data_IF_165535674185
#
_entry.id   IF_165535674185
#
_cell.length_a   1.000
_cell.length_b   1.000
_cell.length_c   1.000
_cell.angle_alpha   90.00
_cell.angle_beta   90.00
_cell.angle_gamma   90.00
#
_symmetry.space_group_name_H-M   'P 1'
#
loop_
_entity.id
_entity.type
_entity.pdbx_description
1 polymer ?
#
# COMPACT_ATOMS: atom_id res chain seq x y z
N UNK A 1 -14.99 9.97 14.22
CA UNK A 1 -15.53 9.75 13.20
C UNK A 1 -15.38 8.41 12.49
N UNK A 2 -15.57 7.55 11.35
CA UNK A 2 -15.20 6.93 10.49
C UNK A 2 -15.44 7.15 8.90
N UNK A 3 -14.51 6.45 8.50
CA UNK A 3 -14.20 7.14 7.16
C UNK A 3 -14.61 6.03 6.03
N UNK A 4 -15.05 6.37 4.61
CA UNK A 4 -15.65 5.40 3.26
C UNK A 4 -14.25 4.66 3.19
N UNK A 5 -14.69 2.97 2.91
CA UNK A 5 -13.89 2.48 2.26
C UNK A 5 -14.57 1.74 1.28
N UNK A 6 -14.02 0.80 0.36
CA UNK A 6 -14.44 -0.55 -0.25
C UNK A 6 -15.09 -1.38 0.41
N UNK A 7 -16.16 -2.01 -0.08
CA UNK A 7 -16.54 -3.44 1.10
C UNK A 7 -15.58 -4.51 1.09
N UNK A 8 -15.50 -4.65 2.48
CA UNK A 8 -14.09 -5.44 3.11
C UNK A 8 -12.68 -4.92 2.91
N UNK A 9 -12.33 -4.05 2.00
CA UNK A 9 -11.27 -3.21 1.14
C UNK A 9 -10.62 -4.18 -0.17
N UNK A 10 -11.58 -4.51 -0.85
CA UNK A 10 -11.37 -5.67 -1.71
C UNK A 10 -10.62 -4.79 -2.84
N UNK A 11 -11.01 -3.38 -2.85
CA UNK A 11 -9.94 -2.71 -4.16
C UNK A 11 -9.79 -1.54 -4.02
N UNK A 12 -9.29 -0.89 -5.21
CA UNK A 12 -8.17 0.00 -5.91
C UNK A 12 -8.97 1.55 -5.51
N UNK A 13 -10.37 1.23 -5.98
CA UNK A 13 -11.21 2.69 -5.65
C UNK A 13 -12.08 1.99 -4.50
N UNK A 14 -12.49 3.26 -3.82
CA UNK A 14 -13.48 3.72 -2.73
C UNK A 14 -14.93 4.36 -3.30
N UNK A 15 -16.00 2.97 -3.91
CA UNK A 15 -17.06 2.97 -4.46
C UNK A 15 -18.02 1.90 -3.93
N UNK A 16 -18.11 2.07 -2.88
CA UNK A 16 -19.17 0.84 -2.23
C UNK A 16 -20.71 1.10 -2.21
N UNK A 17 -21.33 0.37 -2.88
CA UNK A 17 -22.77 0.50 -2.59
C UNK A 17 -23.36 0.91 -1.82
N UNK A 18 -23.27 0.70 -0.67
CA UNK A 18 -23.92 1.08 0.81
C UNK A 18 -23.49 2.33 1.38
N UNK A 19 -22.63 3.26 0.91
CA UNK A 19 -21.99 4.48 0.86
C UNK A 19 -22.10 5.46 0.12
N UNK A 20 -21.83 4.58 -0.88
CA UNK A 20 -21.72 5.70 -2.40
C UNK A 20 -20.03 5.53 -2.47
N UNK A 21 -19.99 6.38 -3.66
CA UNK A 21 -18.30 7.15 -4.06
C UNK A 21 -18.03 7.81 -3.12
N UNK A 22 -16.61 7.65 -2.77
CA UNK A 22 -15.71 8.56 -2.05
C UNK A 22 -14.86 9.65 -3.45
N UNK A 23 -15.40 10.48 -3.81
CA UNK A 23 -15.00 11.50 -4.37
C UNK A 23 -13.32 12.18 -3.91
N UNK A 24 -12.84 12.32 -5.38
CA UNK A 24 -11.32 12.92 -4.96
C UNK A 24 -11.58 14.23 -4.60
N UNK A 25 -10.90 14.98 -3.62
CA UNK A 25 -11.27 16.52 -3.67
C UNK A 25 -10.23 17.30 -5.02
N UNK A 26 -9.16 16.85 -4.89
CA UNK A 26 -8.50 17.05 -6.22
C UNK A 26 -9.18 17.24 -7.86
N UNK A 27 -9.98 16.53 -7.91
CA UNK A 27 -11.07 16.59 -9.10
C UNK A 27 -11.98 15.21 -8.84
N UNK A 28 -13.41 15.99 -8.80
CA UNK A 28 -14.58 15.30 -7.40
C UNK A 28 -15.28 14.25 -9.11
N UNK A 29 -14.70 14.21 -9.82
CA UNK A 29 -15.02 13.06 -10.82
C UNK A 29 -13.94 11.93 -11.18
N UNK A 30 -12.94 11.91 -10.29
CA UNK A 30 -12.27 11.03 -9.94
C UNK A 30 -12.03 10.25 -8.66
N UNK A 31 -11.58 9.22 -8.55
CA UNK A 31 -11.15 8.32 -7.65
C UNK A 31 -10.49 8.67 -6.58
N UNK A 32 -10.76 8.34 -5.13
CA UNK A 32 -9.85 8.67 -3.97
C UNK A 32 -8.99 7.72 -4.16
N UNK A 33 -8.61 6.63 -4.74
CA UNK A 33 -8.67 5.56 -4.47
C UNK A 33 -8.80 4.83 -3.37
N UNK A 34 -8.17 3.36 -3.05
CA UNK A 34 -8.79 2.31 -1.74
C UNK A 34 -7.75 1.27 -1.45
N UNK A 35 -8.14 0.57 -0.51
CA UNK A 35 -9.01 0.55 0.23
C UNK A 35 -9.87 2.22 1.32
N UNK A 36 -8.24 2.70 1.82
CA UNK A 36 -8.20 3.70 3.08
C UNK A 36 -9.10 5.53 2.32
N UNK A 37 -9.93 5.02 1.11
CA UNK A 37 -10.10 6.48 0.22
C UNK A 37 -10.65 7.31 0.73
N UNK A 38 -11.68 6.86 1.82
CA UNK A 38 -12.80 7.87 2.81
C UNK A 38 -11.08 8.83 3.73
N UNK A 39 -10.22 8.32 4.32
CA UNK A 39 -9.16 8.69 5.10
C UNK A 39 -8.30 9.65 4.40
N UNK A 40 -8.00 8.99 3.03
CA UNK A 40 -7.43 9.79 2.31
C UNK A 40 -7.98 11.08 1.68
N UNK A 41 -9.54 11.25 1.69
CA UNK A 41 -9.99 12.41 0.96
C UNK A 41 -10.52 13.04 2.07
N UNK A 42 -10.19 12.95 3.71
CA UNK A 42 -10.89 13.38 4.83
C UNK A 42 -9.55 14.23 4.94
N UNK A 43 -8.01 13.63 4.56
CA UNK A 43 -7.03 14.36 4.84
C UNK A 43 -6.54 15.50 4.11
N UNK A 44 -6.64 15.25 2.60
CA UNK A 44 -6.89 16.07 1.75
C UNK A 44 -7.32 17.16 1.46
N UNK A 45 -9.14 16.89 1.88
CA UNK A 45 -9.82 18.13 2.07
C UNK A 45 -9.50 19.01 3.41
N UNK A 46 -8.67 18.74 4.18
CA UNK A 46 -8.02 19.18 5.38
C UNK A 46 -9.27 19.05 6.47
N UNK A 47 -10.18 18.11 6.85
CA UNK A 47 -10.76 17.99 7.87
C UNK A 47 -10.27 17.65 8.66
N UNK A 48 -9.52 16.57 8.70
CA UNK A 48 -8.43 16.20 9.76
C UNK A 48 -6.56 16.30 9.00
N UNK A 49 -5.81 16.41 10.27
CA UNK A 49 -4.56 16.09 9.59
C UNK A 49 -3.97 15.15 9.25
N UNK A 50 -4.01 14.31 9.48
CA UNK A 50 -3.88 12.36 9.30
C UNK A 50 -5.32 11.92 9.46
N UNK A 51 -5.20 10.58 9.26
CA UNK A 51 -6.19 9.58 9.80
C UNK A 51 -6.01 8.09 9.16
N UNK A 52 -6.45 7.49 10.56
CA UNK A 52 -6.07 5.89 10.33
C UNK A 52 -6.59 5.42 8.98
N UNK A 53 -5.66 4.21 8.84
CA UNK A 53 -5.45 3.82 7.02
C UNK A 53 -4.79 2.29 7.68
N UNK A 54 -5.29 1.54 6.51
CA UNK A 54 -4.83 0.01 6.60
C UNK A 54 -4.34 -0.49 5.51
N UNK A 55 -3.61 -1.08 5.39
CA UNK A 55 -2.59 -1.52 4.24
C UNK A 55 -2.25 -2.94 3.45
N UNK A 56 -3.05 -3.90 3.11
CA UNK A 56 -3.17 -5.14 2.44
C UNK A 56 -2.71 -5.53 1.26
N UNK A 57 -2.85 -4.24 0.35
CA UNK A 57 -2.62 -4.77 -1.12
C UNK A 57 -2.04 -3.13 -1.58
N UNK A 58 -1.56 -2.27 -0.68
CA UNK A 58 -1.32 -0.71 -1.39
C UNK A 58 -2.56 0.49 -0.57
N UNK A 59 -3.26 -0.18 0.17
CA UNK A 59 -4.62 0.50 0.96
C UNK A 59 -4.48 1.91 1.30
N UNK A 60 -2.78 1.99 1.87
CA UNK A 60 -2.28 2.88 2.49
C UNK A 60 -1.96 3.91 1.36
N UNK A 61 -0.85 3.42 0.65
CA UNK A 61 -0.36 4.10 -0.52
C UNK A 61 -0.94 4.43 -1.77
N UNK A 62 -1.46 3.69 -2.46
CA UNK A 62 -2.76 4.35 -3.14
C UNK A 62 -3.54 5.29 -2.99
N UNK A 63 -4.95 4.92 -1.78
CA UNK A 63 -4.79 6.37 -1.69
C UNK A 63 -4.24 7.67 -1.48
N UNK A 64 -3.28 7.48 -0.73
CA UNK A 64 -2.31 8.49 -0.53
C UNK A 64 -1.53 9.02 -2.29
N UNK A 65 -1.38 8.07 -3.04
CA UNK A 65 -0.83 8.82 -4.47
C UNK A 65 -1.92 9.31 -4.95
N UNK A 66 -3.44 8.91 -4.89
CA UNK A 66 -4.50 9.28 -5.47
C UNK A 66 -4.83 11.03 -4.85
N UNK A 67 -4.27 11.29 -3.63
CA UNK A 67 -5.10 12.52 -2.76
C UNK A 67 -3.88 13.20 -2.76
N UNK A 68 -2.86 13.15 -3.21
CA UNK A 68 -1.34 13.59 -3.01
C UNK A 68 -1.36 13.84 -1.37
N UNK A 69 -0.81 12.86 -0.78
CA UNK A 69 -0.71 12.81 0.60
C UNK A 69 0.57 11.85 0.96
N UNK A 70 1.12 12.03 2.01
CA UNK A 70 2.22 10.73 2.06
C UNK A 70 1.51 9.45 2.93
N UNK A 71 2.04 8.66 2.60
CA UNK A 71 1.27 7.49 3.28
C UNK A 71 2.25 6.22 3.62
N UNK A 72 2.50 5.89 4.65
CA UNK A 72 3.79 4.58 4.41
C UNK A 72 2.93 2.92 5.23
N UNK A 73 3.43 2.15 4.63
CA UNK A 73 3.30 0.91 5.05
C UNK A 73 4.30 0.23 5.84
N UNK A 74 3.98 0.38 7.10
CA UNK A 74 4.85 -0.61 7.88
C UNK A 74 5.89 -1.53 7.26
N UNK A 75 6.84 -1.76 8.61
CA UNK A 75 6.94 -2.97 8.41
C UNK A 75 6.04 -4.27 8.63
N UNK A 76 5.56 -5.65 8.19
CA UNK A 76 4.83 -6.47 8.95
C UNK A 76 5.40 -6.26 10.49
N UNK A 77 4.74 -6.71 11.08
CA UNK A 77 5.19 -6.63 12.76
C UNK A 77 5.51 -5.62 13.60
N UNK A 78 5.46 -4.53 13.01
CA UNK A 78 6.08 -3.35 13.16
C UNK A 78 4.65 -2.59 13.88
N UNK A 79 3.56 -2.77 13.63
CA UNK A 79 2.31 -2.11 14.15
C UNK A 79 1.16 -3.77 13.94
N UNK A 80 0.12 -3.36 14.17
CA UNK A 80 -0.97 -3.99 14.42
C UNK A 80 -1.88 -3.20 13.86
N UNK A 81 -2.98 -3.50 12.89
CA UNK A 81 -4.12 -3.69 12.46
C UNK A 81 -5.40 -4.06 13.40
N UNK A 82 -5.45 -5.50 13.87
CA UNK A 82 -6.57 -6.05 15.09
C UNK A 82 -5.49 -7.57 15.11
N UNK A 83 -6.36 -7.99 16.20
CA UNK A 83 -5.74 -9.18 17.21
C UNK A 83 -5.48 -10.93 16.43
N UNK A 84 -6.03 -10.61 15.41
CA UNK A 84 -5.92 -12.08 14.64
C UNK A 84 -5.59 -12.09 13.54
N UNK A 85 -5.37 -13.67 12.93
CA UNK A 85 -4.73 -13.89 11.78
C UNK A 85 -5.39 -13.64 10.52
N UNK A 86 -7.02 -13.48 10.72
CA UNK A 86 -8.22 -13.86 9.83
C UNK A 86 -8.30 -11.94 9.36
N UNK A 87 -8.29 -11.03 10.15
CA UNK A 87 -8.60 -9.64 10.66
C UNK A 87 -7.00 -8.97 9.73
N UNK A 88 -5.77 -9.57 9.68
CA UNK A 88 -4.99 -9.15 9.31
C UNK A 88 -4.24 -9.89 7.77
N UNK A 89 -5.09 -10.83 7.31
CA UNK A 89 -5.03 -11.49 5.92
C UNK A 89 -3.58 -12.64 6.25
N UNK A 90 -3.17 -12.87 7.11
CA UNK A 90 -2.33 -14.13 7.98
C UNK A 90 -0.96 -12.50 7.70
N UNK A 91 -0.96 -11.56 8.20
CA UNK A 91 0.24 -10.99 7.95
C UNK A 91 0.44 -9.95 6.48
N UNK A 92 -0.71 -9.76 5.79
CA UNK A 92 -0.83 -9.10 4.27
C UNK A 92 -1.05 -7.88 4.66
N UNK A 93 -1.72 -7.66 5.64
CA UNK A 93 -2.40 -6.18 6.26
C UNK A 93 -1.84 -5.63 7.26
N UNK A 94 -1.36 -4.42 7.12
CA UNK A 94 -0.45 -3.58 8.32
C UNK A 94 -1.29 -2.18 8.68
N UNK A 95 -1.52 -1.90 9.58
CA UNK A 95 -1.62 -0.12 10.32
C UNK A 95 -0.76 0.73 10.11
N UNK A 96 -1.61 1.70 9.78
CA UNK A 96 -0.80 3.09 9.78
C UNK A 96 -1.77 4.18 9.80
N UNK A 97 -1.59 5.34 9.24
CA UNK A 97 -2.24 6.32 8.70
C UNK A 97 -1.65 7.40 7.55
N UNK A 98 -2.67 7.76 6.84
CA UNK A 98 -2.52 8.50 5.46
C UNK A 98 -2.27 10.15 6.30
N UNK A 99 -1.42 10.95 5.56
CA UNK A 99 -0.87 12.11 6.68
C UNK A 99 -0.66 13.26 5.15
N UNK A 100 -0.55 14.43 5.96
CA UNK A 100 -0.26 15.68 5.05
C UNK A 100 1.18 15.89 5.19
N UNK A 101 1.79 15.15 6.05
CA UNK A 101 3.85 15.53 6.34
C UNK A 101 4.30 14.43 6.93
N UNK A 102 5.50 14.45 6.80
CA UNK A 102 6.39 12.92 6.71
C UNK A 102 6.25 12.78 8.38
N UNK A 103 6.35 14.12 8.90
CA UNK A 103 6.45 14.25 10.87
C UNK A 103 5.62 14.20 11.27
N UNK A 104 4.20 14.14 10.71
CA UNK A 104 2.99 13.09 11.57
C UNK A 104 2.92 11.94 11.30
N UNK A 105 3.04 11.75 10.39
CA UNK A 105 3.40 9.91 10.33
C UNK A 105 4.24 9.11 11.49
N UNK A 106 5.84 9.93 11.34
CA UNK A 106 6.08 9.31 12.23
C UNK A 106 5.98 9.79 13.57
N UNK A 107 5.30 10.89 14.08
CA UNK A 107 4.66 10.65 15.35
C UNK A 107 3.48 9.44 15.68
N UNK A 108 2.66 9.90 14.46
CA UNK A 108 1.93 8.25 14.75
C UNK A 108 2.85 7.23 14.60
N UNK A 109 3.29 7.05 13.83
CA UNK A 109 4.42 5.35 14.03
C UNK A 109 5.06 5.22 16.03
N UNK A 110 5.71 6.41 16.13
CA UNK A 110 5.93 6.21 17.32
C UNK A 110 4.97 5.81 18.50
N UNK A 111 3.38 6.03 18.19
CA UNK A 111 2.47 6.17 19.32
C UNK A 111 2.11 4.54 19.05
N UNK A 112 2.10 3.89 17.53
CA UNK A 112 1.53 2.98 17.78
C UNK A 112 1.87 1.55 17.63
N UNK A 113 3.75 1.95 17.22
CA UNK A 113 4.72 0.69 17.10
C UNK A 113 4.60 -0.19 18.29
N UNK A 114 4.48 -1.55 18.24
CA UNK A 114 4.26 -2.39 19.10
C UNK A 114 5.76 -2.55 19.65
N UNK A 115 5.85 -3.26 21.20
CA UNK A 115 6.82 -2.64 22.21
C UNK A 115 7.41 -3.82 21.99
N UNK A 116 6.47 -5.15 21.82
CA UNK A 116 6.78 -6.82 22.12
C UNK A 116 6.40 -7.45 20.39
N UNK A 117 6.74 -9.05 20.33
CA UNK A 117 6.41 -9.44 19.18
C UNK A 117 5.08 -10.05 19.76
N UNK A 118 3.99 -10.02 18.48
CA UNK A 118 2.35 -10.43 18.38
C UNK A 118 2.45 -11.41 17.80
N UNK A 119 1.10 -10.97 16.76
CA UNK A 119 1.22 -12.15 15.51
C UNK A 119 2.55 -12.41 14.79
N UNK A 120 3.07 -11.44 14.33
CA UNK A 120 4.47 -11.62 13.73
C UNK A 120 5.86 -11.27 14.66
N UNK A 121 7.21 -11.19 13.86
CA UNK A 121 8.01 -10.79 14.47
C UNK A 121 8.17 -9.09 14.47
N UNK A 122 8.22 -8.68 15.93
CA UNK A 122 8.65 -6.97 15.88
C UNK A 122 9.97 -6.84 14.82
N UNK A 123 10.13 -5.80 13.79
CA UNK A 123 11.49 -5.84 13.05
C UNK A 123 12.65 -5.08 14.40
N UNK A 124 11.60 -4.39 15.14
CA UNK A 124 12.99 -3.66 15.98
C UNK A 124 13.28 -4.32 16.81
N UNK A 125 12.59 -5.39 17.64
CA UNK A 125 13.09 -6.40 18.60
C UNK A 125 13.85 -7.39 17.36
N UNK A 126 13.94 -8.02 16.73
CA UNK A 126 14.31 -9.06 15.87
C UNK A 126 16.05 -8.50 15.46
N UNK A 127 15.96 -7.18 15.02
CA UNK A 127 17.46 -6.86 14.92
C UNK A 127 18.10 -6.18 16.06
N UNK A 128 17.47 -6.14 16.77
CA UNK A 128 18.20 -5.57 18.19
C UNK A 128 19.30 -5.94 19.01
N UNK A 129 20.09 -5.88 19.45
CA UNK A 129 21.56 -6.38 20.39
C UNK A 129 21.39 -5.51 21.89
N UNK A 130 20.14 -5.49 22.11
CA UNK A 130 19.89 -4.75 23.69
C UNK A 130 19.63 -3.60 23.42
N UNK A 131 18.95 -2.85 23.95
CA UNK A 131 18.53 -1.19 23.86
C UNK A 131 17.01 -0.67 24.02
N UNK A 132 17.10 0.73 23.68
CA UNK A 132 15.64 1.11 24.14
C UNK A 132 14.58 1.36 22.50
N UNK A 133 13.71 1.22 22.42
CA UNK A 133 12.90 1.26 20.70
C UNK A 133 13.42 2.44 20.25
N UNK A 134 14.52 2.53 19.11
CA UNK A 134 14.20 3.71 18.23
C UNK A 134 13.02 4.81 18.30
N UNK A 135 12.81 5.74 18.60
CA UNK A 135 12.26 6.81 18.25
C UNK A 135 12.12 7.54 16.77
N UNK A 136 11.10 7.18 15.93
CA UNK A 136 10.93 7.38 14.63
C UNK A 136 10.77 8.75 14.39
N UNK A 137 9.99 9.93 15.28
CA UNK A 137 10.39 11.59 15.49
C UNK A 137 11.36 12.12 16.03
N UNK A 138 12.89 11.34 16.46
CA UNK A 138 14.01 11.54 16.73
C UNK A 138 14.58 11.25 15.41
N UNK A 139 14.41 10.06 14.72
CA UNK A 139 15.04 10.14 13.80
C UNK A 139 15.10 10.95 12.47
N UNK A 140 14.10 11.88 12.25
CA UNK A 140 13.80 13.19 11.53
C UNK A 140 14.70 14.02 12.15
N UNK A 141 14.63 13.95 13.21
CA UNK A 141 15.82 14.81 13.35
C UNK A 141 17.87 14.95 13.35
N UNK A 142 17.71 14.10 12.83
CA UNK A 142 19.07 13.41 12.50
C UNK A 142 19.28 14.33 11.67
N UNK A 143 20.68 13.66 10.86
CA UNK A 143 20.93 14.17 9.72
C UNK A 143 20.35 13.09 8.35
N UNK A 144 20.30 13.49 7.35
CA UNK A 144 19.81 13.29 6.46
C UNK A 144 20.33 11.55 6.24
N UNK A 145 19.81 10.53 5.30
CA UNK A 145 20.45 9.26 4.98
C UNK A 145 21.64 9.98 4.45
N UNK A 146 22.94 9.02 4.78
CA UNK A 146 24.07 9.03 3.76
C UNK A 146 23.89 8.85 2.29
N UNK A 147 24.51 8.81 1.14
CA UNK A 147 24.34 8.35 0.20
C UNK A 147 23.90 7.00 -0.22
N UNK A 148 22.83 7.06 -0.79
CA UNK A 148 22.02 5.32 -0.49
C UNK A 148 22.21 5.15 -1.81
N UNK A 149 22.07 3.37 -2.35
CA UNK A 149 21.84 2.91 -3.36
C UNK A 149 20.33 2.63 -3.72
N UNK A 150 20.36 3.06 -4.85
CA UNK A 150 18.88 3.55 -5.32
C UNK A 150 18.47 2.65 -6.49
N UNK A 151 17.49 1.48 -6.57
CA UNK A 151 17.54 1.10 -7.82
C UNK A 151 15.88 1.91 -8.33
N UNK A 152 16.08 2.35 -9.34
CA UNK A 152 14.73 3.26 -10.42
C UNK A 152 13.86 2.31 -11.18
N UNK A 153 12.77 1.45 -10.95
CA UNK A 153 11.36 0.41 -11.55
C UNK A 153 10.98 1.68 -12.71
N UNK A 154 11.50 1.11 -13.88
CA UNK A 154 10.55 2.08 -15.40
C UNK A 154 9.48 1.52 -15.56
N UNK A 155 9.82 -0.15 -15.65
CA UNK A 155 8.98 -0.74 -16.29
C UNK A 155 8.10 -1.63 -15.08
N UNK A 156 7.10 -2.47 -16.41
CA UNK A 156 5.86 -2.99 -15.51
C UNK A 156 6.40 -4.39 -14.88
N UNK A 157 6.65 -4.60 -13.67
CA UNK A 157 6.87 -6.27 -13.38
C UNK A 157 6.08 -7.35 -13.85
N UNK A 158 4.79 -7.16 -14.66
CA UNK A 158 4.34 -8.45 -15.34
C UNK A 158 4.07 -8.04 -16.60
N UNK A 159 4.61 -6.44 -17.47
CA UNK A 159 4.42 -6.34 -18.67
C UNK A 159 3.60 -5.63 -19.11
N UNK A 160 2.41 -5.08 -18.37
CA UNK A 160 1.22 -4.11 -18.71
C UNK A 160 2.31 -2.35 -19.23
N UNK A 161 1.16 -1.59 -19.54
CA UNK A 161 1.71 -0.15 -19.78
C UNK A 161 2.07 0.36 -18.73
N UNK A 162 2.74 1.40 -18.80
CA UNK A 162 2.80 2.51 -17.49
C UNK A 162 2.57 3.95 -18.37
N UNK A 163 1.73 4.15 -17.81
CA UNK A 163 1.26 6.07 -18.02
C UNK A 163 2.64 7.03 -18.21
N UNK A 164 2.64 7.52 -19.23
CA UNK A 164 3.44 8.23 -19.33
C UNK A 164 3.87 9.71 -18.55
N UNK A 165 2.63 10.02 -18.06
CA UNK A 165 3.02 11.28 -16.59
C UNK A 165 3.43 10.39 -15.42
N UNK A 166 2.83 9.12 -15.08
CA UNK A 166 3.42 8.21 -14.18
C UNK A 166 4.61 8.11 -14.20
N UNK A 167 5.51 7.55 -15.58
CA UNK A 167 6.66 7.24 -15.88
C UNK A 167 7.30 9.22 -15.68
N UNK A 168 7.08 9.67 -15.68
CA UNK A 168 7.83 11.40 -15.83
C UNK A 168 7.88 11.81 -14.31
N UNK A 169 6.85 11.38 -13.40
CA UNK A 169 6.92 11.63 -11.99
C UNK A 169 8.15 10.15 -11.65
N UNK A 170 8.16 8.91 -12.07
CA UNK A 170 8.87 8.18 -11.52
C UNK A 170 10.81 9.02 -11.82
N UNK A 171 10.74 9.41 -13.05
CA UNK A 171 11.91 9.60 -13.26
C UNK A 171 12.82 10.92 -13.07
N UNK A 172 11.41 12.52 -12.50
CA UNK A 172 11.73 12.91 -11.78
C UNK A 172 12.33 13.17 -10.67
N UNK A 173 11.34 12.14 -9.96
CA UNK A 173 11.97 11.64 -8.63
C UNK A 173 13.18 10.83 -8.34
N UNK A 174 13.73 10.39 -9.47
CA UNK A 174 14.97 9.47 -9.56
C UNK A 174 16.09 10.90 -10.09
N UNK A 175 15.85 11.78 -11.04
CA UNK A 175 16.63 12.63 -10.65
C UNK A 175 16.83 14.03 -9.29
N UNK A 176 15.53 13.71 -8.77
CA UNK A 176 15.74 14.62 -7.34
C UNK A 176 16.73 13.66 -6.31
N UNK A 177 16.74 12.52 -6.23
CA UNK A 177 17.46 11.61 -5.39
C UNK A 177 18.97 11.79 -6.07
N UNK A 178 19.26 12.00 -7.51
CA UNK A 178 20.43 11.89 -7.76
C UNK A 178 21.10 13.66 -7.08
N UNK A 179 20.02 14.89 -7.33
CA UNK A 179 21.00 15.95 -6.76
C UNK A 179 20.81 16.00 -5.78
N UNK A 180 20.16 15.18 -4.05
CA UNK A 180 20.57 14.85 -3.21
C UNK A 180 21.92 14.31 -2.81
N UNK A 181 22.51 13.37 -3.72
CA UNK A 181 23.61 13.16 -3.78
C UNK A 181 23.49 11.61 -2.99
N UNK A 182 22.37 10.94 -3.95
CA UNK A 182 22.25 9.20 -3.52
C UNK A 182 22.55 8.65 -5.27
N UNK A 183 22.85 7.65 -5.02
CA UNK A 183 23.23 6.94 -6.68
C UNK A 183 21.79 6.20 -6.95
N UNK A 184 21.69 6.68 -8.37
CA UNK A 184 20.32 5.81 -8.79
C UNK A 184 20.80 4.89 -10.13
N UNK A 185 20.17 3.97 -10.03
CA UNK A 185 20.40 3.06 -11.30
C UNK A 185 19.17 2.62 -11.84
N UNK A 186 18.79 3.20 -13.32
CA UNK A 186 17.41 2.17 -13.75
C UNK A 186 17.74 1.03 -14.28
N UNK A 187 16.69 -0.04 -13.30
CA UNK A 187 16.75 -1.51 -13.65
C UNK A 187 15.53 -1.74 -13.25
N UNK A 188 14.95 -3.16 -13.62
CA UNK A 188 13.86 -4.16 -13.77
C UNK A 188 13.86 -4.32 -12.52
N UNK A 189 12.70 -3.95 -11.88
CA UNK A 189 12.41 -5.14 -10.37
C UNK A 189 12.51 -6.79 -10.44
N UNK A 190 13.71 -6.56 -9.68
CA UNK A 190 14.14 -8.48 -9.70
C UNK A 190 13.21 -9.43 -9.07
N UNK A 191 12.22 -9.29 -9.13
CA UNK A 191 11.02 -10.05 -8.20
C UNK A 191 10.09 -10.95 -9.04
N UNK A 192 9.62 -11.70 -8.91
CA UNK A 192 8.41 -12.78 -9.63
C UNK A 192 6.69 -11.86 -9.07
N UNK A 193 6.18 -10.70 -9.57
CA UNK A 193 5.28 -10.15 -8.95
C UNK A 193 4.36 -11.34 -9.36
N UNK A 194 3.90 -11.87 -10.23
CA UNK A 194 3.25 -12.89 -10.97
C UNK A 194 2.77 -13.99 -9.68
N UNK A 195 3.96 -14.39 -9.36
CA UNK A 195 3.81 -15.23 -8.40
C UNK A 195 3.31 -14.83 -6.71
N UNK A 196 4.09 -13.34 -6.49
CA UNK A 196 3.59 -13.16 -5.73
C UNK A 196 1.56 -12.71 -5.19
N UNK A 197 1.39 -12.28 -6.46
CA UNK A 197 0.18 -12.29 -6.53
C UNK A 197 -1.00 -13.28 -6.78
N UNK A 198 -0.07 -14.56 -7.45
CA UNK A 198 -1.10 -15.61 -7.33
C UNK A 198 -1.01 -16.34 -5.91
N UNK A 199 -0.08 -16.00 -4.97
CA UNK A 199 -0.25 -16.56 -3.60
C UNK A 199 -1.11 -15.71 -2.64
N UNK A 200 -0.76 -14.15 -2.86
CA UNK A 200 -1.62 -13.49 -1.90
C UNK A 200 -3.12 -13.85 -2.22
N UNK A 201 -3.56 -13.91 -3.74
CA UNK A 201 -5.42 -14.06 -3.56
C UNK A 201 -5.86 -15.50 -2.97
N UNK A 202 -4.83 -16.49 -2.86
CA UNK A 202 -5.54 -17.67 -2.53
C UNK A 202 -5.47 -17.28 -1.06
N UNK A 203 -4.36 -16.63 -0.28
CA UNK A 203 -4.03 -16.62 1.10
C UNK A 203 -5.74 -15.56 1.86
N UNK A 204 -5.88 -13.95 0.79
CA UNK A 204 -6.81 -13.39 1.18
C UNK A 204 -8.26 -13.74 0.76
N UNK A 205 -8.75 -14.61 -0.45
CA UNK A 205 -9.68 -14.99 -0.82
C UNK A 205 -10.09 -16.38 0.56
N UNK A 206 -9.06 -17.14 0.85
CA UNK A 206 -9.51 -17.75 2.63
C UNK A 206 -9.79 -16.82 3.29
N UNK A 207 -9.30 -15.79 3.61
CA UNK A 207 -9.93 -14.95 4.96
C UNK A 207 -10.96 -14.40 5.04
N UNK A 208 -11.21 -13.73 3.36
CA UNK A 208 -12.37 -13.09 2.81
C UNK A 208 -13.68 -13.76 2.66
N UNK A 209 -13.58 -15.22 2.92
CA UNK A 209 -14.47 -16.33 3.46
C UNK A 209 -14.67 -16.21 4.99
N UNK A 210 -13.57 -16.91 5.53
CA UNK A 210 -13.29 -16.91 6.98
C UNK A 210 -14.16 -15.61 7.70
N UNK A 211 -14.29 -14.36 7.32
CA UNK A 211 -14.36 -13.44 8.33
C UNK A 211 -15.93 -12.85 7.28
N UNK A 212 -16.19 -13.62 6.48
CA UNK A 212 -18.05 -13.03 6.54
C UNK A 212 -18.99 -14.62 6.42
N UNK A 213 -18.34 -15.57 6.42
CA UNK A 213 -19.25 -17.14 6.90
C UNK A 213 -19.96 -16.76 8.19
N UNK A 214 -19.25 -16.46 9.22
CA UNK A 214 -19.79 -16.06 10.83
C UNK A 214 -21.25 -15.86 10.82
N UNK A 215 -21.06 -14.27 9.89
CA UNK A 215 -22.55 -13.60 9.43
C UNK A 215 -23.35 -14.29 9.13
N UNK A 216 -22.78 -14.75 7.66
CA UNK A 216 -23.64 -15.73 7.19
C UNK A 216 -24.61 -16.90 7.95
N UNK A 217 -23.51 -17.60 8.64
CA UNK A 217 -24.18 -18.15 9.50
C UNK A 217 -25.52 -18.05 10.42
N UNK A 218 -25.09 -16.52 10.86
CA UNK A 218 -25.66 -16.53 11.87
C UNK A 218 -27.22 -15.80 11.37
N UNK A 219 -27.17 -15.49 10.27
CA UNK A 219 -28.56 -14.97 8.98
C UNK A 219 -29.04 -16.46 8.43
N UNK A 220 -28.51 -17.11 8.17
CA UNK A 220 -29.37 -18.56 7.85
C UNK A 220 -29.17 -18.52 6.47
N UNK A 221 -27.90 -17.63 5.86
CA UNK A 221 -27.81 -16.87 4.02
C UNK A 221 -26.65 -18.23 3.62
N UNK A 222 -26.67 -18.54 2.64
CA UNK A 222 -25.66 -19.01 1.46
C UNK A 222 -25.10 -17.76 0.84
N UNK A 223 -23.57 -18.21 0.87
CA UNK A 223 -23.36 -16.99 0.01
C UNK A 223 -23.25 -16.61 -1.32
N UNK A 224 -24.11 -16.98 -2.12
CA UNK A 224 -25.01 -16.68 -3.36
C UNK A 224 -26.56 -16.01 -2.80
N UNK A 225 -26.80 -16.07 -1.90
CA UNK A 225 -28.42 -15.09 -1.38
C UNK A 225 -27.27 -14.13 -0.61
N UNK A 226 -26.30 -14.16 -0.15
CA UNK A 226 -25.72 -12.67 0.58
C UNK A 226 -25.38 -11.59 -0.25
N UNK A 227 -26.18 -10.54 0.77
CA UNK A 227 -26.28 -9.42 0.17
C UNK A 227 -24.79 -8.44 -0.15
N UNK A 228 -23.92 -8.83 -0.36
CA UNK A 228 -22.36 -8.47 -1.06
C UNK A 228 -21.92 -8.40 -1.93
N UNK A 229 -21.38 -7.50 -2.50
CA UNK A 229 -20.93 -7.11 -3.62
C UNK A 229 -20.14 -7.91 -4.46
N UNK A 230 -20.47 -8.33 -5.88
CA UNK A 230 -20.10 -9.06 -6.84
C UNK A 230 -18.58 -10.03 -6.66
N UNK A 231 -17.90 -8.80 -6.97
CA UNK A 231 -16.07 -8.90 -6.74
C UNK A 231 -16.26 -9.71 -5.05
N UNK A 232 -16.90 -9.42 -4.02
CA UNK A 232 -16.40 -10.05 -2.64
C UNK A 232 -16.91 -11.43 -2.51
N UNK A 233 -17.90 -11.84 -3.16
CA UNK A 233 -18.55 -13.08 -3.86
C UNK A 233 -17.85 -13.84 -4.07
N UNK A 234 -17.10 -13.28 -5.68
CA UNK A 234 -16.35 -14.38 -6.28
C UNK A 234 -14.66 -14.63 -5.37
N UNK A 235 -14.54 -13.62 -4.88
CA UNK A 235 -13.13 -14.01 -3.95
C UNK A 235 -13.46 -14.50 -2.68
N UNK A 236 -14.62 -14.36 -2.15
CA UNK A 236 -15.32 -15.76 -0.98
C UNK A 236 -14.96 -16.82 -1.60
N UNK A 237 -15.99 -17.38 -2.98
CA UNK A 237 -16.00 -18.41 -3.68
C UNK A 237 -14.85 -19.01 -4.05
N UNK A 238 -13.39 -18.04 -4.22
CA UNK A 238 -11.68 -18.48 -4.79
C UNK A 238 -11.12 -19.39 -3.57
N UNK A 239 -11.43 -18.68 -2.13
CA UNK A 239 -11.34 -18.93 -1.00
C UNK A 239 -11.67 -20.16 -0.98
N UNK A 240 -12.98 -20.69 -0.76
CA UNK A 240 -13.59 -22.11 -0.89
C UNK A 240 -12.76 -23.12 -1.42
N UNK A 241 -11.92 -23.12 -2.44
CA UNK A 241 -11.42 -23.95 -3.20
C UNK A 241 -9.99 -24.20 -2.89
N UNK A 242 -9.59 -22.94 -1.96
CA UNK A 242 -8.00 -23.38 -1.79
C UNK A 242 -8.12 -24.45 -0.75
N UNK A 243 -7.24 -25.25 -0.99
CA UNK A 243 -6.75 -26.33 0.15
C UNK A 243 -6.25 -25.57 1.40
N UNK A 244 -5.99 -26.43 2.17
CA UNK A 244 -4.45 -26.97 3.00
C UNK A 244 -3.23 -26.64 2.67
N UNK A 245 -3.34 -27.51 1.77
CA UNK A 245 -2.03 -27.41 0.98
C UNK A 245 -2.16 -26.45 0.34
N UNK A 246 -2.90 -26.01 -0.93
CA UNK A 246 -2.45 -24.80 -1.33
C UNK A 246 -2.19 -23.10 -0.41
N UNK A 247 -3.10 -23.31 0.44
CA UNK A 247 -2.67 -21.92 1.59
C UNK A 247 -0.75 -22.50 1.85
N UNK A 248 -0.50 -23.46 2.27
CA UNK A 248 0.66 -23.79 2.99
C UNK A 248 1.86 -23.26 1.70
N UNK A 249 1.26 -23.61 0.58
CA UNK A 249 2.42 -23.40 -0.63
C UNK A 249 2.34 -22.01 -0.91
N UNK A 250 1.24 -21.45 -1.11
CA UNK A 250 1.29 -19.95 -0.49
C UNK A 250 2.71 -19.08 0.17
N UNK A 251 2.14 -19.75 1.08
CA UNK A 251 3.03 -19.11 2.14
C UNK A 251 4.37 -19.07 2.34
N UNK A 252 4.67 -20.67 1.73
CA UNK A 252 6.00 -20.90 1.64
C UNK A 252 6.71 -19.70 0.20
N UNK A 253 5.96 -19.80 -0.52
CA UNK A 253 6.31 -19.21 -1.98
C UNK A 253 6.08 -17.27 -1.30
N UNK A 254 5.58 -16.79 -0.64
CA UNK A 254 6.06 -15.11 -0.29
C UNK A 254 6.77 -15.56 0.79
N UNK A 255 7.38 -16.59 1.52
CA UNK A 255 8.66 -16.37 2.54
C UNK A 255 10.17 -16.35 1.29
N UNK A 256 10.04 -17.27 0.07
CA UNK A 256 11.13 -17.70 -0.36
C UNK A 256 11.05 -15.74 -1.31
N UNK A 257 10.10 -15.79 -1.50
CA UNK A 257 9.83 -14.09 -2.03
C UNK A 257 10.97 -12.92 -1.34
N UNK A 258 10.49 -13.33 -0.01
CA UNK A 258 10.83 -12.27 1.22
C UNK A 258 12.68 -12.51 1.11
N UNK A 259 12.77 -13.62 1.08
CA UNK A 259 14.12 -13.61 1.46
C UNK A 259 15.23 -13.55 0.24
N UNK A 260 14.31 -13.55 -0.84
CA UNK A 260 15.02 -12.94 -2.52
C UNK A 260 15.70 -11.33 -2.66
N UNK A 261 14.16 -10.77 -1.92
CA UNK A 261 14.56 -8.86 -1.54
C UNK A 261 15.46 -8.91 -0.55
N UNK A 262 15.42 -9.52 0.59
CA UNK A 262 16.58 -9.50 1.56
C UNK A 262 17.93 -9.30 0.93
N UNK A 263 17.80 -10.57 0.00
CA UNK A 263 19.43 -10.39 -0.38
C UNK A 263 20.00 -9.83 -1.29
N UNK A 264 18.49 -9.01 -2.28
CA UNK A 264 18.81 -8.12 -3.01
C UNK A 264 19.27 -7.00 -2.63
N UNK A 265 18.57 -6.48 -1.04
CA UNK A 265 18.64 -5.72 -0.61
C UNK A 265 20.02 -5.34 0.05
N UNK A 266 21.08 -6.72 0.03
CA UNK A 266 22.29 -6.48 -0.34
C UNK A 266 23.12 -5.29 -1.01
N UNK A 267 22.72 -5.28 -2.44
CA UNK A 267 23.06 -4.39 -3.13
C UNK A 267 22.59 -2.89 -3.33
N UNK A 268 21.41 -2.72 -2.81
CA UNK A 268 20.46 -1.89 -2.97
C UNK A 268 19.94 -1.37 -1.47
N UNK A 269 20.15 -0.18 -1.84
CA UNK A 269 19.37 0.23 0.22
C UNK A 269 17.84 0.64 -0.40
N UNK A 270 17.17 1.17 -1.18
CA UNK A 270 15.63 1.65 -1.77
C UNK A 270 15.69 1.51 -2.96
N UNK A 271 14.48 0.53 -3.62
CA UNK A 271 13.85 0.38 -5.06
C UNK A 271 12.36 1.77 -4.79
N UNK A 272 13.15 2.40 -6.18
CA UNK A 272 11.52 3.46 -6.57
C UNK A 272 10.99 2.92 -7.87
N UNK A 273 9.82 3.06 -7.74
CA UNK A 273 8.46 2.53 -8.70
C UNK A 273 7.59 3.87 -9.07
N UNK A 274 6.35 3.18 -9.18
CA UNK A 274 4.94 3.99 -9.26
C UNK A 274 4.42 3.30 -8.28
N UNK A 275 3.51 3.97 -7.72
CA UNK A 275 2.44 3.54 -6.50
C UNK A 275 1.37 2.42 -7.58
N UNK A 276 0.94 3.53 -8.61
CA UNK A 276 0.15 2.61 -9.59
C UNK A 276 0.59 3.27 -11.31
N UNK A 277 0.31 2.18 -11.81
CA UNK A 277 0.33 2.29 -13.29
C UNK A 277 -0.02 3.30 -14.05
N UNK A 278 -1.19 3.82 -13.74
CA UNK A 278 -1.83 5.43 -14.23
C UNK A 278 -2.74 5.93 -13.28
N UNK A 279 -2.40 7.29 -13.63
CA UNK A 279 -3.12 8.34 -13.03
C UNK A 279 -4.42 8.05 -11.69
N UNK A 280 -5.24 8.83 -11.10
CA UNK A 280 -6.45 8.34 -10.71
C UNK A 280 -7.25 8.20 -11.47
N UNK A 281 -7.44 7.13 -11.74
CA UNK A 281 -9.33 6.53 -12.27
C UNK A 281 -10.40 7.49 -12.22
N UNK A 282 -11.38 7.73 -12.90
CA UNK A 282 -12.40 8.16 -12.84
C UNK A 282 -13.38 7.14 -12.41
N UNK A 283 -14.39 7.86 -11.46
CA UNK A 283 -15.30 7.11 -10.72
C UNK A 283 -16.13 6.11 -11.56
N UNK A 284 -16.28 4.78 -11.63
CA UNK A 284 -17.07 3.75 -12.13
C UNK A 284 -15.99 3.05 -12.61
N UNK A 285 -14.89 3.66 -13.21
CA UNK A 285 -14.01 3.18 -14.31
C UNK A 285 -13.45 1.12 -13.53
N UNK A 286 -13.79 1.30 -12.17
CA UNK A 286 -13.33 -0.22 -11.98
C UNK A 286 -14.11 -0.02 -10.61
N UNK A 287 -15.28 -0.85 -11.04
CA UNK A 287 -16.73 -1.13 -10.20
C UNK A 287 -17.23 -3.00 -9.59
N UNK A 288 -16.69 -3.00 -8.49
CA UNK A 288 -16.62 -4.46 -7.85
C UNK A 288 -17.96 -4.87 -8.17
N UNK A 289 -19.42 -3.65 -8.35
CA UNK A 289 -20.30 -5.32 -9.18
C UNK A 289 -20.37 -5.34 -11.11
N UNK A 290 -19.10 -5.07 -11.34
CA UNK A 290 -18.98 -5.24 -12.76
C UNK A 290 -19.55 -6.78 -13.05
N UNK A 291 -20.25 -7.10 -14.20
CA UNK A 291 -21.25 -8.72 -14.27
C UNK A 291 -19.73 -9.28 -15.65
N UNK A 292 -19.05 -8.21 -15.84
CA UNK A 292 -17.83 -8.63 -17.04
C UNK A 292 -16.46 -8.83 -16.07
N UNK A 293 -16.22 -9.59 -15.24
CA UNK A 293 -15.42 -9.89 -14.63
C UNK A 293 -14.05 -9.94 -14.95
N UNK A 294 -14.00 -10.36 -16.56
CA UNK A 294 -12.99 -10.20 -17.23
C UNK A 294 -12.22 -8.90 -17.25
N UNK A 295 -12.81 -7.83 -17.89
CA UNK A 295 -12.76 -6.35 -17.51
C UNK A 295 -12.23 -6.05 -16.45
N UNK A 296 -13.00 -6.08 -15.28
CA UNK A 296 -12.63 -6.26 -13.83
C UNK A 296 -11.55 -6.42 -13.51
N UNK A 297 -11.13 -7.89 -14.07
CA UNK A 297 -9.53 -8.43 -13.45
C UNK A 297 -8.92 -7.66 -14.46
N UNK A 298 -8.86 -7.48 -15.85
CA UNK A 298 -7.89 -6.45 -16.67
C UNK A 298 -7.47 -4.85 -16.19
N UNK A 299 -8.67 -4.39 -15.68
CA UNK A 299 -8.69 -3.39 -15.51
C UNK A 299 -7.34 -3.16 -13.94
N UNK A 300 -8.14 -3.73 -13.28
CA UNK A 300 -7.27 -4.02 -11.76
C UNK A 300 -6.06 -4.69 -12.09
N UNK A 301 -5.42 -5.34 -12.80
CA UNK A 301 -4.14 -5.60 -13.57
C UNK A 301 -3.25 -4.77 -14.02
N UNK A 302 -4.27 -3.34 -14.76
CA UNK A 302 -3.93 -2.52 -15.42
C UNK A 302 -3.18 -0.97 -14.68
N UNK A 303 -4.41 -1.41 -13.68
CA UNK A 303 -3.91 -0.17 -12.84
C UNK A 303 -3.10 -0.63 -11.66
N UNK A 304 -3.33 -1.47 -10.97
CA UNK A 304 -2.18 -2.16 -10.09
C UNK A 304 -0.96 -2.21 -10.45
N UNK A 305 0.07 -2.87 -9.70
CA UNK A 305 1.12 -3.21 -10.33
C UNK A 305 2.64 -3.60 -9.37
N UNK A 306 2.27 -2.64 -7.84
CA UNK A 306 3.75 -2.16 -7.51
C UNK A 306 3.27 -2.39 -6.25
N UNK A 307 2.63 -1.89 -5.68
CA UNK A 307 2.33 -2.09 -3.98
C UNK A 307 2.36 -3.11 -3.42
N UNK A 308 1.32 -4.56 -4.32
CA UNK A 308 0.63 -5.40 -3.51
C UNK A 308 2.35 -6.45 -3.67
N UNK A 309 3.21 -6.19 -3.63
CA UNK A 309 4.36 -7.37 -3.27
C UNK A 309 5.01 -6.94 -2.23
N UNK A 310 5.09 -5.77 -1.74
CA UNK A 310 5.16 -5.34 -0.59
C UNK A 310 4.28 -6.14 0.66
N UNK A 311 3.24 -6.16 0.87
CA UNK A 311 2.38 -6.62 1.72
C UNK A 311 2.32 -7.85 1.53
N UNK A 312 2.56 -8.66 0.53
CA UNK A 312 3.52 -10.18 0.19
C UNK A 312 4.99 -10.93 1.25
N UNK A 313 5.70 -9.98 1.16
CA UNK A 313 6.97 -9.56 1.39
C UNK A 313 7.27 -9.02 2.60
N UNK A 314 5.99 -8.23 3.10
CA UNK A 314 6.28 -7.38 4.18
C UNK A 314 6.50 -6.49 4.52
N UNK A 315 7.85 -5.99 3.82
CA UNK A 315 8.91 -4.65 3.79
C UNK A 315 7.95 -3.69 3.17
N UNK A 316 8.79 -2.50 4.57
CA UNK A 316 8.38 -1.09 4.40
C UNK A 316 8.10 -0.33 2.92
N UNK A 317 7.03 0.21 2.74
CA UNK A 317 6.80 0.66 1.46
C UNK A 317 6.53 2.27 1.94
N UNK A 318 6.20 3.31 0.91
CA UNK A 318 5.36 4.83 1.18
C UNK A 318 5.68 5.09 -0.13
N UNK A 319 4.37 5.89 -0.31
CA UNK A 319 4.00 6.77 -1.07
C UNK A 319 4.18 8.20 -0.85
N UNK A 320 5.12 8.96 -1.48
CA UNK A 320 5.72 10.60 -1.80
C UNK A 320 4.95 11.01 -2.84
N UNK A 321 4.12 12.28 -2.47
CA UNK A 321 3.29 12.66 -3.97
C UNK A 321 4.37 13.96 -4.20
N UNK A 322 5.26 13.30 -5.13
CA UNK A 322 6.20 14.36 -5.42
C UNK A 322 5.92 14.67 -7.47
N UNK A 323 4.51 14.24 -7.69
CA UNK A 323 4.26 14.43 -9.23
C UNK A 323 3.40 14.98 -9.14
N UNK A 324 2.25 15.27 -10.69
CA UNK A 324 0.79 15.78 -10.45
C UNK A 324 0.95 15.38 -12.22
N UNK A 325 -0.49 15.05 -12.63
CA UNK A 325 -0.88 15.10 -13.81
C UNK A 325 -0.56 16.40 -14.31
N UNK A 326 -0.57 16.79 -15.84
CA UNK A 326 -1.17 17.74 -16.58
C UNK A 326 -2.41 18.47 -16.21
N UNK A 327 -3.52 17.76 -15.69
CA UNK A 327 -4.34 18.35 -14.89
C UNK A 327 -4.34 18.78 -13.74
N UNK A 328 -3.67 18.47 -12.94
CA UNK A 328 -3.14 18.34 -11.67
C UNK A 328 -4.12 17.48 -10.69
N UNK A 329 -4.19 16.17 -11.26
CA UNK A 329 -4.16 15.50 -10.34
C UNK A 329 -3.10 14.55 -9.87
N UNK A 330 -2.95 13.75 -8.43
CA UNK A 330 -1.72 13.91 -7.71
C UNK A 330 -0.99 12.38 -8.50
N UNK A 331 -0.47 12.63 -8.28
CA UNK A 331 0.88 10.67 -8.75
C UNK A 331 1.69 10.70 -7.44
N UNK A 332 1.92 9.18 -7.00
CA UNK A 332 2.50 8.91 -5.82
C UNK A 332 3.59 8.23 -6.36
N UNK A 333 4.81 8.74 -5.60
CA UNK A 333 5.84 7.53 -5.69
C UNK A 333 6.08 6.36 -5.30
N UNK A 334 6.21 5.33 -5.19
CA UNK A 334 6.78 4.36 -4.80
C UNK A 334 8.11 4.45 -4.10
N UNK A 335 8.42 4.31 -2.73
CA UNK A 335 9.90 3.51 -2.59
C UNK A 335 9.73 2.79 -0.97
N UNK A 336 10.50 1.82 -1.84
CA UNK A 336 10.42 0.58 -0.68
C UNK A 336 11.86 0.19 -0.16
N UNK A 337 11.73 -0.53 1.58
CA UNK A 337 13.29 -0.32 1.64
C UNK A 337 12.81 -1.96 2.14
N UNK A 338 14.18 -2.47 2.94
CA UNK A 338 14.43 -3.46 3.60
C UNK A 338 13.52 -4.04 4.54
N UNK A 339 13.53 -5.31 5.04
CA UNK A 339 12.56 -5.35 6.07
C UNK A 339 12.98 -4.65 7.51
N UNK A 340 12.14 -3.92 8.16
CA UNK A 340 13.24 -2.82 9.48
C UNK A 340 13.47 -1.90 9.45
N UNK A 341 13.17 -1.10 7.92
CA UNK A 341 14.09 -0.47 7.17
C UNK A 341 12.94 1.06 7.49
N UNK A 342 12.17 0.86 8.14
CA UNK A 342 10.90 2.13 8.63
C UNK A 342 11.51 3.73 8.65
N UNK A 343 12.54 3.81 9.09
CA UNK A 343 13.36 4.70 9.87
C UNK A 343 14.34 5.42 8.62
N UNK A 344 14.75 4.31 7.83
CA UNK A 344 15.55 4.69 7.08
C UNK A 344 14.40 5.32 5.75
N UNK A 345 13.49 4.57 5.50
CA UNK A 345 12.09 5.52 4.34
C UNK A 345 11.95 6.83 5.33
N UNK A 346 11.42 6.91 6.35
CA UNK A 346 10.85 8.24 6.97
C UNK A 346 11.97 9.72 6.86
N UNK A 347 13.46 9.02 6.79
CA UNK A 347 14.62 10.11 6.67
C UNK A 347 14.90 10.31 6.04
N UNK A 348 14.83 9.54 4.57
CA UNK A 348 14.49 9.93 3.10
C UNK A 348 13.30 10.56 2.43
N UNK A 349 12.18 10.39 3.43
CA UNK A 349 11.00 11.00 2.89
C UNK A 349 10.72 12.68 3.28
N UNK A 350 11.45 13.06 4.47
CA UNK A 350 11.98 14.45 5.15
C UNK A 350 12.75 15.15 4.21
N UNK A 351 13.87 14.71 3.97
CA UNK A 351 15.21 14.78 2.99
C UNK A 351 14.16 15.68 1.43
N UNK A 352 13.27 14.81 0.95
CA UNK A 352 12.67 15.00 -0.15
C UNK A 352 11.59 16.36 0.26
N UNK A 353 10.54 15.98 1.48
CA UNK A 353 9.66 17.17 1.19
C UNK A 353 10.39 17.82 1.67
N UNK A 354 11.43 18.59 2.42
CA UNK A 354 12.10 19.53 2.47
C UNK A 354 12.76 20.16 0.72
N UNK A 355 12.87 19.33 0.26
CA UNK A 355 13.84 19.65 -0.87
C UNK A 355 12.36 20.04 -1.60
N UNK A 356 11.55 18.77 -2.28
CA UNK A 356 10.65 19.06 -2.91
C UNK A 356 8.76 18.90 -2.37
N UNK A 357 8.54 20.09 -1.67
CA UNK A 357 7.48 20.78 -0.86
C UNK A 357 6.72 19.98 -1.58
N UNK A 358 4.99 19.33 -1.21
CA UNK A 358 4.10 19.10 -2.28
C UNK A 358 2.76 20.26 -1.70
N UNK A 359 1.91 20.37 -2.30
CA UNK A 359 0.92 20.56 -1.71
C UNK A 359 -0.03 19.98 -0.79
N UNK A 360 -0.22 20.64 0.35
CA UNK A 360 -0.60 20.08 1.80
C UNK A 360 -2.22 19.53 2.11
N UNK A 361 -2.91 20.25 0.78
CA UNK A 361 -4.52 20.70 0.71
C UNK A 361 -4.91 20.61 -0.57
N UNK A 362 -5.75 19.47 -1.35
CA UNK A 362 -6.31 19.58 -2.68
C UNK A 362 -7.07 21.01 -2.81
N UNK A 363 -7.18 22.14 -3.69
CA UNK A 363 -7.72 23.03 -4.22
C UNK A 363 -9.42 23.17 -4.21
N UNK A 364 -9.54 22.13 -3.76
CA UNK A 364 -11.34 21.43 -4.01
C UNK A 364 -12.35 22.55 -4.62
#
# INVERSE_FOLDING_TARGET
GKTNTPEWGLTLTTEPVLTGACRNPWQLTHSTGGSSGGAAAAVAAGIVPAAHASDGGGSIRIPAANCGLFGLKPSRGLTTIEGTLAECWSGLSVGHVVSQTVRDSAAFLDLITLTAHDLFANPLLAQQTVGANPSFSDALKQAPPAKLRIALVTTHPTGELIDTEVLAGVRAAGRLLESLGHSVEEQPHPADHARAAGAMSKIIGTHVLQSIQPRLDSLGLSLDEAPVELSTKVMAKGGAKVTASDYVKARDSLRRLELAMHAFHQTVDIIVSPVLSKPPAPLGWLNMNSTDLKDYAAKFSQYSGFTAFYNGTGAPSMSVPLHSTSTGLPIGIQMSADWGQDALLLKLAAQLESAAPWPRRAPL
#
